data_IF_345039663181
#
_entry.id   IF_345039663181
#
_cell.length_a   1.000
_cell.length_b   1.000
_cell.length_c   1.000
_cell.angle_alpha   90.00
_cell.angle_beta   90.00
_cell.angle_gamma   90.00
#
_symmetry.space_group_name_H-M   'P 1'
#
loop_
_entity.id
_entity.type
_entity.pdbx_description
1 polymer ?
#
# COMPACT_ATOMS: atom_id res chain seq x y z
N UNK A 1 -2.74 79.29 17.67
CA UNK A 1 -3.18 77.93 18.17
C UNK A 1 -2.11 76.83 17.43
N UNK A 2 -1.62 76.32 18.41
CA UNK A 2 -0.58 75.81 17.93
C UNK A 2 -1.20 74.24 17.65
N UNK A 3 -0.80 73.80 16.43
CA UNK A 3 -2.08 72.63 16.01
C UNK A 3 -0.50 71.54 16.51
N UNK A 4 -1.00 70.43 17.41
CA UNK A 4 -0.56 69.52 17.76
C UNK A 4 -0.47 68.34 17.06
N UNK A 5 0.49 68.29 15.66
CA UNK A 5 -0.11 67.14 14.72
C UNK A 5 1.62 67.46 14.28
N UNK A 6 1.91 66.00 13.83
CA UNK A 6 3.58 65.83 13.57
C UNK A 6 3.57 65.46 11.78
N UNK A 7 3.95 66.52 11.15
CA UNK A 7 3.97 66.35 9.57
C UNK A 7 5.15 64.95 8.95
N UNK A 8 3.78 64.63 8.06
CA UNK A 8 4.78 63.88 7.80
C UNK A 8 5.19 63.93 6.45
N UNK A 9 5.21 65.30 5.85
CA UNK A 9 5.89 65.67 4.21
C UNK A 9 6.82 67.04 4.36
N UNK A 10 8.07 67.11 3.27
CA UNK A 10 8.40 68.49 3.33
C UNK A 10 7.63 69.28 2.90
N UNK A 11 6.45 69.40 2.71
CA UNK A 11 5.57 69.96 1.99
C UNK A 11 4.50 70.81 2.79
N UNK A 12 4.32 70.20 3.65
CA UNK A 12 3.97 71.12 4.91
C UNK A 12 4.04 72.21 5.47
N UNK A 13 3.01 73.17 5.61
CA UNK A 13 3.55 74.21 5.63
C UNK A 13 4.19 74.62 7.82
N UNK A 14 3.55 73.25 8.39
CA UNK A 14 4.36 73.70 9.69
C UNK A 14 5.71 73.00 9.65
N UNK A 15 6.33 72.19 8.78
CA UNK A 15 7.26 72.09 8.80
C UNK A 15 8.76 73.12 8.54
N UNK A 16 7.85 73.56 7.25
CA UNK A 16 8.57 74.76 6.67
C UNK A 16 9.19 76.13 7.57
N UNK A 17 7.92 76.23 8.40
CA UNK A 17 8.15 77.01 9.52
C UNK A 17 9.38 76.44 10.12
N UNK A 18 8.72 75.74 10.83
CA UNK A 18 9.81 75.46 12.24
C UNK A 18 11.28 75.38 11.68
N UNK A 19 11.47 74.95 10.10
CA UNK A 19 12.89 74.62 9.53
C UNK A 19 13.72 76.01 9.55
N UNK A 20 12.54 77.13 9.42
CA UNK A 20 13.35 78.47 9.36
C UNK A 20 13.35 79.00 10.45
N UNK A 21 12.81 78.69 12.03
CA UNK A 21 12.82 78.87 12.51
C UNK A 21 14.16 78.64 13.21
N UNK A 22 14.36 77.20 13.17
CA UNK A 22 15.57 76.67 13.46
C UNK A 22 16.91 77.42 12.99
N UNK A 23 16.95 77.74 11.60
CA UNK A 23 17.81 78.40 10.82
C UNK A 23 17.98 79.86 11.87
N UNK A 24 16.54 80.34 12.09
CA UNK A 24 17.16 81.91 12.04
C UNK A 24 17.66 81.66 13.83
N UNK A 25 17.76 80.70 14.33
CA UNK A 25 18.15 80.75 16.20
C UNK A 25 19.30 80.62 16.07
N UNK A 26 20.17 79.72 14.59
CA UNK A 26 21.27 79.09 14.61
C UNK A 26 21.08 77.18 15.21
N UNK A 27 20.27 76.87 15.23
CA UNK A 27 20.12 75.57 15.34
C UNK A 27 21.67 74.99 14.88
N UNK A 28 21.67 73.68 15.09
CA UNK A 28 22.78 72.69 14.60
C UNK A 28 21.86 71.97 13.55
N UNK A 29 22.57 71.83 12.52
CA UNK A 29 21.98 70.82 11.20
C UNK A 29 21.22 69.66 11.73
N UNK A 30 20.01 69.51 11.15
CA UNK A 30 19.56 68.50 11.98
C UNK A 30 19.98 66.82 10.90
N UNK A 31 20.58 66.34 11.81
CA UNK A 31 21.20 64.52 11.19
C UNK A 31 20.38 63.75 10.97
N UNK A 32 19.08 63.79 11.32
CA UNK A 32 17.81 62.66 11.00
C UNK A 32 17.69 62.13 9.53
N UNK A 33 16.96 61.48 9.37
CA UNK A 33 16.86 60.29 8.33
C UNK A 33 15.79 61.69 6.96
N UNK A 34 15.60 62.33 7.21
CA UNK A 34 14.73 63.04 6.96
C UNK A 34 15.16 64.69 6.50
N UNK A 35 16.52 64.76 7.47
CA UNK A 35 17.47 65.99 6.62
C UNK A 35 17.89 65.97 6.21
N UNK A 36 19.01 64.72 6.54
CA UNK A 36 20.29 63.99 5.61
C UNK A 36 20.08 62.59 5.41
N UNK A 37 19.03 62.56 4.38
CA UNK A 37 19.35 61.04 3.67
C UNK A 37 20.04 60.28 3.39
N UNK A 38 20.81 61.37 2.55
CA UNK A 38 22.37 60.66 2.13
C UNK A 38 23.24 60.12 3.33
N UNK A 39 23.36 60.63 4.58
CA UNK A 39 24.26 59.90 5.81
C UNK A 39 23.46 59.15 6.39
N UNK A 40 22.22 59.21 6.73
CA UNK A 40 21.14 57.76 7.04
C UNK A 40 21.13 57.01 6.49
N UNK A 41 20.96 57.01 5.06
CA UNK A 41 21.19 55.68 4.36
C UNK A 41 22.64 54.86 4.32
N UNK A 42 23.41 55.73 4.34
CA UNK A 42 24.73 55.30 4.60
C UNK A 42 25.14 54.26 6.29
N UNK A 43 24.58 54.80 6.93
CA UNK A 43 24.62 54.59 8.61
C UNK A 43 24.00 52.84 8.35
N UNK A 44 22.70 53.09 7.61
CA UNK A 44 21.86 51.99 7.67
C UNK A 44 22.58 50.89 6.91
N UNK A 45 23.60 51.03 5.91
CA UNK A 45 24.13 50.22 5.16
C UNK A 45 25.39 49.03 6.07
N UNK A 46 26.06 50.34 6.71
CA UNK A 46 27.23 49.89 7.84
C UNK A 46 26.70 49.66 9.29
N UNK A 47 25.62 49.62 9.69
CA UNK A 47 25.07 49.46 10.98
C UNK A 47 25.31 48.56 11.81
N UNK A 48 25.60 47.16 11.01
CA UNK A 48 26.51 46.35 11.55
C UNK A 48 27.35 45.96 11.90
N UNK A 49 28.72 46.77 11.12
CA UNK A 49 29.87 47.25 11.71
C UNK A 49 29.98 48.39 13.00
N UNK A 50 29.06 48.46 13.44
CA UNK A 50 29.00 49.47 14.68
C UNK A 50 28.68 48.62 15.86
N UNK A 51 30.09 49.01 16.74
CA UNK A 51 29.56 48.39 18.06
C UNK A 51 29.94 49.52 19.39
N UNK A 52 29.70 49.26 20.60
CA UNK A 52 29.78 50.24 21.47
C UNK A 52 31.21 51.59 21.74
N UNK A 53 31.94 51.35 21.09
CA UNK A 53 33.21 52.18 20.69
C UNK A 53 33.10 53.14 19.68
N UNK A 54 32.63 52.71 18.52
CA UNK A 54 32.16 53.73 17.04
C UNK A 54 30.65 54.06 17.14
N UNK A 55 30.34 53.81 17.81
CA UNK A 55 28.74 54.00 18.03
C UNK A 55 28.74 56.03 17.34
N UNK A 56 29.30 56.70 18.42
CA UNK A 56 28.82 58.29 18.04
C UNK A 56 29.61 59.00 16.63
N UNK A 57 30.87 57.87 16.55
CA UNK A 57 31.78 58.47 15.01
C UNK A 57 30.90 57.74 13.69
N UNK A 58 30.14 56.95 13.94
CA UNK A 58 29.42 56.09 13.08
C UNK A 58 28.26 57.21 12.40
N UNK A 59 27.40 57.55 13.93
CA UNK A 59 26.57 58.33 13.40
C UNK A 59 26.59 60.00 13.16
N UNK A 60 27.68 60.36 13.28
CA UNK A 60 28.17 61.70 12.89
C UNK A 60 28.54 61.96 11.51
N UNK A 61 29.17 61.01 10.87
CA UNK A 61 29.70 60.56 9.61
C UNK A 61 28.97 60.54 8.31
N UNK A 62 29.59 61.81 7.38
CA UNK A 62 28.79 62.42 6.30
C UNK A 62 29.17 61.51 5.36
N UNK A 63 30.14 60.90 5.25
CA UNK A 63 30.94 60.87 4.05
C UNK A 63 31.24 58.85 4.10
N UNK A 64 30.09 58.60 3.89
CA UNK A 64 29.95 56.95 3.55
C UNK A 64 30.38 56.80 1.90
N UNK A 65 31.17 55.88 2.24
CA UNK A 65 31.81 55.34 0.85
C UNK A 65 31.04 54.75 0.25
N UNK A 66 31.09 55.30 -1.20
CA UNK A 66 29.94 54.39 -2.40
C UNK A 66 29.47 53.15 -2.38
N UNK A 67 28.12 52.71 -2.06
CA UNK A 67 27.75 50.79 -1.83
C UNK A 67 28.69 50.42 -3.00
N UNK A 68 29.34 49.71 -2.55
CA UNK A 68 29.92 48.17 -3.07
C UNK A 68 28.72 47.70 -3.48
N UNK A 69 29.15 47.18 -4.71
CA UNK A 69 28.03 46.14 -5.18
C UNK A 69 27.90 44.74 -4.65
N UNK A 70 26.74 44.70 -3.96
CA UNK A 70 26.73 43.55 -3.06
C UNK A 70 26.44 42.28 -3.95
N UNK A 71 27.69 41.65 -4.10
CA UNK A 71 27.88 40.36 -4.44
C UNK A 71 27.36 39.69 -3.64
N UNK A 72 26.18 39.69 -3.99
CA UNK A 72 24.89 38.27 -3.52
C UNK A 72 25.64 36.86 -3.43
N UNK A 73 26.98 36.63 -2.85
CA UNK A 73 26.81 35.19 -2.77
C UNK A 73 25.87 34.36 -1.99
N UNK A 74 25.18 34.19 -2.82
CA UNK A 74 24.34 32.71 -2.12
C UNK A 74 25.10 31.45 -2.12
N UNK A 75 25.87 31.80 -0.87
CA UNK A 75 26.10 30.79 -0.07
C UNK A 75 25.20 30.48 0.89
N UNK A 76 24.41 29.73 0.42
CA UNK A 76 23.24 28.63 0.53
C UNK A 76 24.40 28.16 1.74
N UNK A 77 24.30 28.41 3.07
CA UNK A 77 24.47 27.77 4.37
C UNK A 77 24.01 26.42 3.76
N UNK A 78 24.97 25.80 3.69
CA UNK A 78 24.66 24.06 3.55
C UNK A 78 24.84 23.73 5.09
N UNK A 79 23.63 23.56 5.42
CA UNK A 79 23.64 22.83 6.98
C UNK A 79 24.91 21.85 7.24
N UNK A 80 25.70 22.05 7.88
CA UNK A 80 26.74 21.25 8.23
C UNK A 80 25.95 19.91 8.48
N UNK A 81 26.39 18.85 8.01
CA UNK A 81 25.63 17.78 8.92
C UNK A 81 26.63 17.44 9.89
N UNK A 82 26.42 18.78 10.81
CA UNK A 82 27.22 18.37 12.47
C UNK A 82 26.08 17.34 12.92
N UNK A 83 26.40 15.89 13.14
CA UNK A 83 25.67 14.30 13.68
C UNK A 83 25.30 15.15 15.05
N UNK A 84 23.94 15.87 14.98
CA UNK A 84 22.68 15.79 16.07
C UNK A 84 22.44 14.61 15.71
N UNK A 85 21.87 13.40 16.89
CA UNK A 85 21.00 12.45 16.60
C UNK A 85 19.51 12.75 16.04
N UNK A 86 19.50 13.00 14.62
CA UNK A 86 18.29 13.39 14.26
C UNK A 86 16.83 12.54 14.69
N UNK A 87 16.84 12.95 15.96
CA UNK A 87 15.35 12.48 16.38
C UNK A 87 14.21 12.52 15.41
N UNK A 88 13.97 11.61 14.45
CA UNK A 88 12.92 11.88 13.18
C UNK A 88 11.79 12.41 13.76
N UNK A 89 11.11 13.20 13.37
CA UNK A 89 10.00 14.20 13.61
C UNK A 89 9.16 12.97 13.31
N UNK A 90 8.43 12.60 14.39
CA UNK A 90 7.24 12.11 14.49
C UNK A 90 5.92 12.48 13.65
N UNK A 91 5.24 11.73 12.92
CA UNK A 91 4.10 12.09 12.11
C UNK A 91 2.69 11.42 12.76
N UNK A 92 1.73 12.69 13.39
CA UNK A 92 0.80 11.83 13.85
C UNK A 92 -0.34 11.88 12.94
N UNK A 93 -1.37 10.76 13.40
CA UNK A 93 -2.67 10.64 12.23
C UNK A 93 -3.54 11.90 12.51
N UNK A 94 -4.14 12.48 11.89
CA UNK A 94 -5.11 13.38 12.18
C UNK A 94 -5.93 13.49 12.94
N UNK A 95 -6.69 12.11 13.46
CA UNK A 95 -7.34 12.23 14.71
C UNK A 95 -6.05 12.46 16.01
N UNK A 96 -4.98 12.09 16.29
CA UNK A 96 -3.98 12.05 17.09
C UNK A 96 -3.33 13.81 17.09
N UNK A 97 -3.34 14.40 16.29
CA UNK A 97 -3.14 15.80 15.88
C UNK A 97 -4.47 17.07 16.57
N UNK A 98 -5.84 16.29 15.78
CA UNK A 98 -6.92 16.90 16.60
C UNK A 98 -7.49 17.14 18.33
N UNK A 99 -6.60 15.64 18.78
CA UNK A 99 -6.84 15.23 20.03
C UNK A 99 -5.62 15.93 20.92
N UNK A 100 -4.44 16.07 19.98
CA UNK A 100 -3.19 16.56 20.84
C UNK A 100 -3.81 18.42 20.84
N UNK A 101 -4.26 18.59 19.47
CA UNK A 101 -4.60 20.60 19.56
C UNK A 101 -5.53 20.69 21.08
N UNK A 102 -6.48 19.36 20.99
CA UNK A 102 -7.41 20.05 22.05
C UNK A 102 -6.84 19.90 23.43
N UNK A 103 -5.95 18.83 23.58
CA UNK A 103 -5.19 19.13 24.74
C UNK A 103 -4.19 20.02 25.37
N UNK A 104 -3.61 20.61 24.32
CA UNK A 104 -2.62 21.68 24.46
C UNK A 104 -3.50 23.11 24.75
N UNK A 105 -4.71 23.38 24.31
CA UNK A 105 -5.32 24.47 24.10
C UNK A 105 -6.28 24.15 25.74
N UNK A 106 -6.72 23.28 26.40
CA UNK A 106 -7.24 23.09 27.80
C UNK A 106 -6.00 23.24 28.64
N UNK A 107 -4.78 22.74 28.17
CA UNK A 107 -3.59 22.87 29.03
C UNK A 107 -3.18 24.42 29.69
N UNK A 108 -3.08 25.28 28.26
CA UNK A 108 -3.20 26.35 28.27
C UNK A 108 -4.00 27.07 29.33
N UNK A 109 -5.40 26.66 28.62
CA UNK A 109 -6.49 27.49 29.61
C UNK A 109 -6.58 27.62 31.07
N UNK A 110 -5.67 26.02 31.63
CA UNK A 110 -5.47 26.62 32.75
C UNK A 110 -4.56 27.06 33.52
N UNK A 111 -3.50 27.46 32.26
CA UNK A 111 -2.08 27.79 32.74
C UNK A 111 -2.68 29.87 32.82
N UNK A 112 -3.88 29.67 32.35
CA UNK A 112 -4.28 31.04 31.43
C UNK A 112 -5.07 31.61 33.25
N UNK A 113 -5.99 30.31 33.59
CA UNK A 113 -6.71 30.82 34.73
C UNK A 113 -6.40 30.77 35.92
N UNK A 114 -4.72 30.27 36.54
CA UNK A 114 -4.15 30.58 37.37
C UNK A 114 -3.38 31.98 37.37
N UNK A 115 -3.28 32.01 36.20
CA UNK A 115 -2.65 33.34 36.51
C UNK A 115 -3.27 34.87 36.07
N UNK A 116 -4.58 34.40 35.88
CA UNK A 116 -5.39 35.77 35.63
C UNK A 116 -6.84 35.04 36.22
N UNK A 117 -6.92 34.66 37.96
CA UNK A 117 -8.26 34.33 38.03
C UNK A 117 -8.95 35.56 38.32
N UNK A 118 -9.02 36.94 38.06
CA UNK A 118 -9.87 37.91 37.93
C UNK A 118 -9.98 38.20 36.48
N UNK A 119 -9.43 37.92 35.33
CA UNK A 119 -10.07 38.08 34.22
C UNK A 119 -8.58 38.93 33.64
N UNK A 120 -8.80 39.06 32.43
CA UNK A 120 -7.33 40.28 31.18
C UNK A 120 -7.98 40.81 29.99
N UNK A 121 -7.70 41.74 29.56
CA UNK A 121 -8.41 41.85 28.41
C UNK A 121 -7.89 41.37 27.48
N UNK A 122 -7.13 40.53 27.53
CA UNK A 122 -6.50 39.30 26.51
C UNK A 122 -6.96 38.33 26.86
N UNK A 123 -7.51 37.83 25.66
CA UNK A 123 -7.77 36.65 25.47
C UNK A 123 -6.73 35.38 25.16
N UNK A 124 -7.23 34.01 26.33
CA UNK A 124 -6.31 33.16 25.85
C UNK A 124 -5.68 32.85 23.95
N UNK A 125 -7.14 32.85 23.26
CA UNK A 125 -6.19 32.42 21.65
C UNK A 125 -5.52 33.27 21.12
N UNK A 126 -5.28 35.04 22.00
CA UNK A 126 -4.59 35.62 21.44
C UNK A 126 -2.83 35.24 21.83
N UNK A 127 -2.54 35.08 23.00
CA UNK A 127 -1.69 34.23 23.72
C UNK A 127 -0.62 32.79 22.84
N UNK A 128 -2.08 32.02 22.82
CA UNK A 128 -1.68 30.31 22.21
C UNK A 128 -3.05 30.02 21.72
N UNK A 129 -2.43 30.01 19.96
CA UNK A 129 -3.51 29.10 19.58
C UNK A 129 -3.22 28.84 18.38
N UNK A 130 -3.96 28.38 17.39
CA UNK A 130 -3.27 27.24 16.24
C UNK A 130 -2.25 27.45 15.73
N UNK A 131 -1.32 28.54 15.76
CA UNK A 131 0.09 29.24 14.76
C UNK A 131 0.86 28.01 15.40
N UNK A 132 1.03 28.11 17.30
CA UNK A 132 1.73 27.89 18.12
C UNK A 132 1.34 26.47 18.20
N UNK A 133 0.18 25.73 17.78
CA UNK A 133 -0.36 24.37 18.36
C UNK A 133 0.31 23.80 17.25
N UNK A 134 0.23 24.40 16.19
CA UNK A 134 0.85 23.97 14.47
C UNK A 134 2.22 23.74 14.53
N UNK A 135 2.94 24.77 15.27
CA UNK A 135 4.55 24.61 15.18
C UNK A 135 4.50 23.72 16.13
N UNK A 136 4.19 23.23 17.36
CA UNK A 136 4.05 22.07 18.07
C UNK A 136 3.97 20.54 17.34
N UNK A 137 3.31 20.34 16.89
CA UNK A 137 2.43 19.53 16.21
C UNK A 137 3.44 18.90 14.49
N UNK A 138 3.80 20.25 14.35
CA UNK A 138 4.85 19.92 12.58
C UNK A 138 5.98 19.34 13.79
N UNK A 139 6.55 20.26 14.78
CA UNK A 139 7.72 19.70 15.27
C UNK A 139 7.33 18.34 16.35
N UNK A 140 6.77 17.58 16.43
CA UNK A 140 6.65 16.94 17.30
C UNK A 140 7.78 15.47 17.12
N UNK A 141 8.21 15.08 18.84
CA UNK A 141 9.17 14.66 18.00
C UNK A 141 10.87 14.82 18.15
N UNK A 142 10.64 16.28 18.15
CA UNK A 142 12.30 17.24 17.20
C UNK A 142 12.34 17.50 19.05
N UNK A 143 11.74 17.99 19.78
CA UNK A 143 12.20 18.92 20.62
C UNK A 143 12.55 17.53 22.10
N UNK A 144 13.34 18.31 23.03
CA UNK A 144 13.52 17.43 24.18
C UNK A 144 13.25 18.77 25.38
N UNK A 145 12.18 17.75 25.93
CA UNK A 145 11.70 18.13 27.45
C UNK A 145 11.14 20.07 27.06
N UNK A 146 11.80 21.05 28.45
CA UNK A 146 10.44 22.03 28.51
C UNK A 146 11.73 23.47 27.28
N UNK A 147 12.80 22.86 27.89
CA UNK A 147 13.75 23.81 27.26
C UNK A 147 13.48 24.12 25.34
N UNK A 148 13.26 22.86 24.67
CA UNK A 148 13.28 22.26 23.57
C UNK A 148 11.52 23.23 22.88
N UNK A 149 10.78 22.57 24.09
CA UNK A 149 9.48 23.43 23.67
C UNK A 149 9.06 24.93 24.02
N UNK A 150 9.92 25.59 24.86
CA UNK A 150 9.92 26.70 24.71
C UNK A 150 10.40 27.51 23.31
N UNK A 151 11.85 26.84 22.66
CA UNK A 151 11.91 27.25 21.45
C UNK A 151 11.35 27.62 20.89
N UNK A 152 10.50 26.30 20.30
CA UNK A 152 9.43 26.22 19.08
C UNK A 152 8.59 27.05 18.92
N UNK A 153 7.73 26.92 20.64
CA UNK A 153 6.96 27.82 20.56
C UNK A 153 7.08 29.51 20.50
N UNK A 154 8.23 29.93 20.99
CA UNK A 154 8.90 30.81 20.85
C UNK A 154 7.86 32.50 21.57
N UNK A 155 8.52 33.66 21.82
CA UNK A 155 7.74 34.59 22.19
C UNK A 155 7.56 34.42 23.46
N UNK A 156 6.81 35.14 24.18
CA UNK A 156 6.55 35.46 25.92
C UNK A 156 5.61 34.17 26.36
N UNK A 157 6.35 34.08 27.57
CA UNK A 157 5.53 32.96 28.26
C UNK A 157 4.93 33.26 29.53
N UNK A 158 3.16 32.57 30.18
CA UNK A 158 3.35 32.86 31.14
C UNK A 158 3.95 32.07 31.72
N UNK A 159 4.33 32.84 33.19
CA UNK A 159 4.60 31.70 34.39
C UNK A 159 3.85 30.09 34.74
N UNK A 160 4.78 29.32 34.48
CA UNK A 160 4.36 27.79 34.69
C UNK A 160 3.49 27.00 33.48
N UNK A 161 3.21 27.96 31.98
CA UNK A 161 3.01 27.54 30.86
C UNK A 161 3.40 26.43 30.13
N UNK A 162 5.03 26.42 30.41
CA UNK A 162 5.68 25.28 30.05
C UNK A 162 6.22 24.28 30.53
N UNK A 163 5.55 24.03 31.61
CA UNK A 163 5.82 23.39 32.80
C UNK A 163 3.98 22.50 31.89
N UNK A 164 2.94 23.02 32.39
CA UNK A 164 1.76 22.51 31.96
C UNK A 164 1.71 21.57 30.38
N UNK A 165 1.82 22.43 29.58
CA UNK A 165 1.97 21.95 28.11
C UNK A 165 3.15 20.91 28.12
N UNK A 166 4.24 20.61 29.11
CA UNK A 166 5.36 19.50 28.52
C UNK A 166 4.19 18.39 29.23
N UNK A 167 3.93 18.66 30.77
CA UNK A 167 3.06 17.29 31.28
C UNK A 167 1.49 16.95 30.03
N UNK A 168 1.27 17.69 28.95
CA UNK A 168 0.45 17.31 28.90
C UNK A 168 1.03 16.87 27.46
N UNK A 169 2.05 16.90 26.84
CA UNK A 169 3.00 16.23 25.65
C UNK A 169 3.27 14.85 26.30
N UNK A 170 4.03 15.15 27.37
CA UNK A 170 4.43 13.44 27.74
C UNK A 170 3.11 12.99 28.35
N UNK A 171 1.45 13.17 28.37
CA UNK A 171 1.11 12.26 29.28
C UNK A 171 0.33 11.80 27.95
N UNK A 172 0.21 12.43 26.52
CA UNK A 172 -0.07 12.05 25.37
C UNK A 172 0.61 11.06 24.60
N UNK A 173 1.85 10.86 25.01
CA UNK A 173 3.14 10.64 24.60
C UNK A 173 3.16 8.81 25.12
N UNK A 174 2.74 8.65 25.85
CA UNK A 174 2.86 7.44 27.24
C UNK A 174 1.54 7.20 27.11
N UNK A 175 0.05 8.02 26.79
CA UNK A 175 -0.90 7.13 26.54
C UNK A 175 -1.95 6.49 25.14
N UNK A 176 -2.03 7.94 24.51
CA UNK A 176 -2.82 7.86 22.93
C UNK A 176 -1.87 7.27 21.87
N UNK A 177 -0.74 7.99 22.10
CA UNK A 177 0.62 8.20 21.01
C UNK A 177 0.98 5.98 21.30
N UNK A 178 1.31 5.95 22.53
CA UNK A 178 1.37 4.27 22.39
C UNK A 178 0.23 3.52 22.09
N UNK A 179 -0.35 3.13 22.58
CA UNK A 179 -2.01 2.59 22.21
C UNK A 179 -1.84 2.35 20.87
N UNK A 180 -1.70 3.82 19.93
CA UNK A 180 -1.70 3.92 18.48
C UNK A 180 -0.29 3.08 17.89
N UNK A 181 -0.01 2.78 18.15
CA UNK A 181 1.48 2.03 17.68
C UNK A 181 1.69 0.62 18.08
N UNK A 182 0.66 0.62 19.14
CA UNK A 182 0.68 -0.89 19.53
C UNK A 182 -0.39 -1.60 18.60
N UNK A 183 -1.43 -1.00 18.80
CA UNK A 183 -2.69 -1.35 17.91
C UNK A 183 -1.72 -1.29 16.27
N UNK A 184 -0.74 -0.81 15.93
CA UNK A 184 -0.02 -1.03 14.52
C UNK A 184 0.27 -2.07 14.28
N UNK A 185 1.26 -2.47 15.37
CA UNK A 185 1.93 -3.58 15.67
C UNK A 185 0.95 -4.79 15.33
N UNK A 186 0.29 -4.93 16.37
CA UNK A 186 -0.47 -5.83 16.33
C UNK A 186 -1.51 -5.60 15.11
N UNK A 187 -2.06 -5.06 14.15
CA UNK A 187 -2.63 -5.19 13.21
C UNK A 187 -1.68 -5.72 11.95
N UNK A 188 -0.90 -5.22 12.22
CA UNK A 188 0.80 -6.02 10.89
C UNK A 188 0.89 -7.15 11.36
N UNK A 189 1.37 -7.70 12.40
CA UNK A 189 0.95 -9.07 12.93
C UNK A 189 0.28 -9.87 12.90
N UNK A 190 -1.24 -9.87 12.71
CA UNK A 190 -2.22 -10.36 12.45
C UNK A 190 -2.20 -10.61 11.03
N UNK A 191 -1.93 -9.86 9.93
CA UNK A 191 -2.18 -9.26 8.71
C UNK A 191 -0.86 -10.16 8.30
N UNK A 192 0.19 -10.48 8.82
CA UNK A 192 1.03 -11.59 8.40
C UNK A 192 0.92 -12.87 9.09
N UNK A 193 0.20 -12.94 10.21
CA UNK A 193 -0.30 -14.13 10.06
C UNK A 193 -1.27 -14.83 9.26
N UNK A 194 -2.27 -14.18 9.14
CA UNK A 194 -3.18 -14.30 7.84
C UNK A 194 -2.47 -14.67 6.73
N UNK A 195 -1.74 -13.79 6.44
CA UNK A 195 -0.73 -13.84 4.85
C UNK A 195 -0.20 -15.49 4.70
N UNK A 196 0.01 -15.76 5.96
CA UNK A 196 0.96 -17.02 6.03
C UNK A 196 0.16 -18.49 5.95
N UNK A 197 -0.97 -18.16 6.82
CA UNK A 197 -2.58 -19.07 6.13
C UNK A 197 -2.73 -19.34 5.09
N UNK A 198 -2.93 -17.98 4.75
CA UNK A 198 -3.78 -18.29 3.28
C UNK A 198 -2.38 -18.82 1.66
N UNK A 199 -1.54 -18.62 2.20
CA UNK A 199 0.23 -19.23 1.61
C UNK A 199 -0.03 -20.87 1.96
N UNK A 200 -0.53 -21.45 2.89
CA UNK A 200 -0.11 -22.92 3.23
C UNK A 200 -1.87 -23.50 3.05
N UNK A 201 -2.71 -22.74 2.97
CA UNK A 201 -4.06 -23.53 2.64
C UNK A 201 -3.72 -23.39 1.04
N UNK A 202 -3.05 -22.36 0.35
CA UNK A 202 -3.47 -22.59 -1.44
C UNK A 202 -2.49 -23.55 -1.68
N UNK A 203 -0.69 -23.69 -0.75
CA UNK A 203 -0.16 -24.96 -1.01
C UNK A 203 -0.41 -26.20 -1.20
N UNK A 204 -1.68 -25.92 0.31
CA UNK A 204 -2.31 -27.46 0.45
C UNK A 204 -3.09 -27.69 -0.98
N UNK A 205 -3.99 -27.06 -1.26
CA UNK A 205 -4.90 -27.17 -1.93
C UNK A 205 -3.72 -27.73 -3.12
N UNK A 206 -3.05 -26.61 -4.02
CA UNK A 206 -2.38 -27.13 -4.84
C UNK A 206 -1.87 -28.93 -4.95
N UNK A 207 -0.95 -29.31 -3.80
CA UNK A 207 -0.71 -31.13 -3.84
C UNK A 207 -2.02 -31.56 -3.65
N UNK A 208 -3.33 -30.98 -2.95
CA UNK A 208 -4.40 -32.24 -3.42
C UNK A 208 -4.66 -32.42 -5.09
N UNK A 209 -4.74 -31.37 -5.29
CA UNK A 209 -5.20 -30.81 -7.10
C UNK A 209 -3.93 -32.14 -7.45
N UNK A 210 -2.71 -31.28 -7.61
CA UNK A 210 -1.66 -32.36 -8.44
C UNK A 210 -2.39 -34.48 -7.95
N UNK A 211 -2.28 -34.37 -6.72
CA UNK A 211 -2.78 -35.67 -6.33
C UNK A 211 -3.63 -36.35 -7.58
N UNK A 212 -5.06 -35.63 -6.96
CA UNK A 212 -6.06 -35.93 -7.37
C UNK A 212 -6.21 -36.29 -9.21
N UNK A 213 -5.10 -35.28 -10.16
CA UNK A 213 -4.57 -35.13 -11.05
C UNK A 213 -3.93 -36.55 -11.90
N UNK A 214 -2.99 -36.56 -10.21
CA UNK A 214 -2.48 -38.42 -10.86
C UNK A 214 -2.75 -39.27 -10.36
N UNK A 215 -3.87 -39.30 -9.65
CA UNK A 215 -4.73 -40.65 -9.86
C UNK A 215 -5.91 -40.91 -10.58
N UNK A 216 -6.42 -39.42 -11.13
CA UNK A 216 -7.30 -39.78 -12.75
C UNK A 216 -6.19 -40.27 -13.30
N UNK A 217 -5.16 -39.95 -13.95
CA UNK A 217 -3.93 -40.20 -15.07
C UNK A 217 -3.57 -42.03 -14.78
N UNK A 218 -3.48 -42.32 -13.99
CA UNK A 218 -2.88 -43.57 -12.96
C UNK A 218 -4.29 -44.65 -13.68
N UNK A 219 -5.60 -43.79 -13.39
CA UNK A 219 -7.01 -44.61 -13.22
C UNK A 219 -7.31 -44.59 -14.91
N UNK A 220 -6.67 -43.50 -15.45
CA UNK A 220 -7.20 -43.91 -17.49
C UNK A 220 -6.01 -44.90 -17.94
N UNK A 221 -4.80 -44.89 -17.52
CA UNK A 221 -3.78 -45.81 -18.27
C UNK A 221 -4.10 -47.11 -17.86
N UNK A 222 -4.78 -47.36 -16.59
CA UNK A 222 -5.34 -48.47 -16.19
C UNK A 222 -7.03 -49.01 -16.77
N UNK A 223 -7.23 -48.76 -16.95
CA UNK A 223 -8.56 -48.60 -17.94
C UNK A 223 -8.35 -48.82 -19.58
N UNK A 224 -7.12 -47.98 -19.93
CA UNK A 224 -6.40 -48.27 -21.30
C UNK A 224 -5.82 -49.37 -21.35
N UNK A 225 -4.95 -50.29 -20.58
CA UNK A 225 -4.65 -51.65 -21.19
C UNK A 225 -5.69 -52.12 -20.98
N UNK A 226 -6.56 -52.34 -19.76
CA UNK A 226 -7.88 -53.46 -19.62
C UNK A 226 -8.67 -53.51 -21.44
N UNK A 227 -8.58 -52.13 -22.10
CA UNK A 227 -9.14 -51.74 -23.45
C UNK A 227 -8.76 -53.06 -24.26
N UNK A 228 -7.26 -52.31 -24.34
CA UNK A 228 -6.16 -53.18 -24.92
C UNK A 228 -6.41 -54.27 -25.36
N UNK A 229 -5.86 -55.13 -23.62
CA UNK A 229 -6.02 -56.22 -23.30
C UNK A 229 -7.59 -57.63 -24.11
N UNK A 230 -8.70 -56.58 -23.50
CA UNK A 230 -10.03 -56.98 -24.30
C UNK A 230 -10.18 -57.37 -26.00
N UNK A 231 -9.29 -56.13 -26.42
CA UNK A 231 -9.43 -55.69 -28.07
C UNK A 231 -8.29 -56.82 -28.46
N UNK A 232 -7.06 -57.51 -27.65
CA UNK A 232 -6.17 -58.16 -28.11
C UNK A 232 -6.53 -60.10 -27.94
N UNK A 233 -7.77 -59.90 -26.48
CA UNK A 233 -8.33 -61.01 -27.19
C UNK A 233 -9.42 -61.38 -28.36
N UNK A 234 -9.89 -60.37 -28.55
CA UNK A 234 -11.31 -60.28 -29.71
C UNK A 234 -10.47 -60.57 -30.92
N UNK A 235 -9.34 -60.41 -30.94
CA UNK A 235 -8.48 -60.55 -32.29
C UNK A 235 -7.78 -61.35 -32.09
N UNK A 236 -7.69 -61.94 -31.16
CA UNK A 236 -6.83 -63.38 -31.41
C UNK A 236 -7.98 -64.40 -31.45
N UNK A 237 -9.40 -64.22 -31.05
CA UNK A 237 -10.47 -64.63 -31.24
C UNK A 237 -10.85 -64.81 -32.60
N UNK A 238 -10.94 -63.79 -33.12
CA UNK A 238 -11.12 -63.70 -34.70
C UNK A 238 -10.20 -64.91 -35.65
N UNK A 239 -9.45 -64.10 -35.09
CA UNK A 239 -7.99 -65.07 -35.92
C UNK A 239 -8.24 -66.61 -36.05
N UNK A 240 -8.36 -67.26 -34.72
CA UNK A 240 -8.87 -68.54 -34.66
C UNK A 240 -9.92 -69.02 -35.47
N UNK A 241 -11.31 -68.52 -35.22
CA UNK A 241 -12.24 -68.32 -36.11
C UNK A 241 -11.88 -68.59 -37.59
N UNK A 242 -11.58 -67.23 -37.98
CA UNK A 242 -10.74 -66.96 -39.49
C UNK A 242 -9.55 -68.71 -39.85
N UNK A 243 -9.04 -69.18 -38.93
CA UNK A 243 -8.40 -70.07 -39.34
C UNK A 243 -8.76 -71.44 -39.85
N UNK A 244 -10.37 -71.53 -38.92
CA UNK A 244 -10.76 -72.35 -39.20
C UNK A 244 -11.88 -72.62 -40.15
N UNK A 245 -12.19 -71.66 -40.02
CA UNK A 245 -12.96 -71.53 -41.71
C UNK A 245 -12.16 -71.39 -42.38
N UNK A 246 -11.01 -70.72 -42.71
CA UNK A 246 -9.81 -71.18 -44.13
C UNK A 246 -9.75 -72.69 -43.88
N UNK A 247 -9.61 -73.61 -43.42
CA UNK A 247 -9.30 -74.84 -43.14
C UNK A 247 -10.42 -75.73 -43.63
N UNK A 248 -11.82 -75.50 -43.32
CA UNK A 248 -12.77 -75.77 -43.61
C UNK A 248 -13.28 -75.51 -44.88
N UNK A 249 -13.03 -74.44 -45.77
CA UNK A 249 -13.18 -73.89 -47.13
C UNK A 249 -12.12 -74.91 -48.14
N UNK A 250 -10.65 -74.96 -47.56
CA UNK A 250 -9.74 -75.72 -48.12
C UNK A 250 -10.31 -77.25 -48.56
N UNK A 251 -10.39 -77.94 -47.10
CA UNK A 251 -11.27 -79.39 -47.06
C UNK A 251 -12.44 -79.62 -47.93
N UNK A 252 -13.45 -78.81 -48.31
CA UNK A 252 -14.52 -78.89 -49.18
C UNK A 252 -14.34 -78.43 -50.32
N UNK A 253 -13.17 -77.72 -50.89
CA UNK A 253 -12.73 -77.63 -51.90
C UNK A 253 -11.51 -79.16 -52.43
N UNK A 254 -11.20 -79.56 -51.60
CA UNK A 254 -9.86 -80.94 -51.49
C UNK A 254 -10.96 -81.95 -51.92
N UNK A 255 -12.32 -81.79 -51.10
CA UNK A 255 -13.61 -82.91 -51.43
C UNK A 255 -14.17 -82.47 -52.81
N UNK A 256 -14.27 -81.91 -53.16
CA UNK A 256 -15.34 -81.11 -54.88
C UNK A 256 -14.23 -82.00 -55.76
N UNK A 257 -12.85 -81.39 -55.40
CA UNK A 257 -12.12 -81.90 -56.73
C UNK A 257 -11.75 -83.50 -56.61
N UNK A 258 -11.91 -84.22 -55.53
CA UNK A 258 -11.43 -85.61 -55.60
C UNK A 258 -12.81 -86.24 -56.25
N UNK A 259 -14.03 -85.72 -56.15
CA UNK A 259 -15.45 -85.88 -56.85
C UNK A 259 -15.01 -85.94 -58.30
N UNK A 260 -14.72 -84.18 -58.53
CA UNK A 260 -14.45 -84.03 -59.76
C UNK A 260 -13.75 -84.88 -61.03
N UNK A 261 -12.48 -85.29 -59.78
CA UNK A 261 -11.17 -86.16 -60.82
C UNK A 261 -11.84 -87.11 -60.98
N UNK A 262 -13.33 -88.47 -60.18
CA UNK A 262 -13.58 -89.04 -60.49
C UNK A 262 -14.79 -88.99 -61.21
N UNK A 263 -15.33 -88.33 -61.36
CA UNK A 263 -16.20 -88.04 -62.43
C UNK A 263 -15.57 -87.58 -64.06
N UNK A 264 -14.50 -87.38 -64.05
CA UNK A 264 -13.43 -87.42 -65.15
C UNK A 264 -12.46 -88.64 -65.67
N UNK A 265 -12.81 -89.61 -64.79
CA UNK A 265 -12.52 -90.89 -64.56
C UNK A 265 -10.63 -91.46 -64.30
N UNK A 266 -10.31 -90.48 -63.81
CA UNK A 266 -9.04 -90.82 -63.44
C UNK A 266 -9.24 -91.10 -61.99
N UNK A 267 -8.36 -91.98 -61.31
CA UNK A 267 -8.21 -92.30 -59.88
C UNK A 267 -7.63 -91.57 -58.98
N UNK A 268 -8.53 -90.82 -58.05
CA UNK A 268 -8.49 -89.88 -57.07
C UNK A 268 -8.07 -90.19 -55.69
N UNK A 269 -6.37 -89.70 -55.55
CA UNK A 269 -5.59 -89.84 -54.41
C UNK A 269 -6.23 -89.38 -53.26
N UNK A 270 -7.42 -88.48 -53.25
CA UNK A 270 -7.84 -87.77 -51.85
C UNK A 270 -9.27 -88.59 -51.56
N UNK A 271 -9.74 -89.44 -52.28
CA UNK A 271 -10.95 -90.69 -52.13
C UNK A 271 -10.85 -90.85 -50.33
N UNK A 272 -11.95 -90.49 -49.76
CA UNK A 272 -12.33 -91.31 -48.12
C UNK A 272 -10.90 -90.57 -47.52
N UNK A 273 -10.29 -89.24 -47.68
CA UNK A 273 -9.66 -88.53 -46.96
C UNK A 273 -10.78 -87.50 -45.74
N UNK A 274 -12.03 -87.11 -46.38
CA UNK A 274 -12.64 -86.16 -45.66
C UNK A 274 -13.79 -86.60 -45.89
N UNK A 275 -14.55 -87.86 -44.70
CA UNK A 275 -16.10 -87.74 -44.86
C UNK A 275 -16.83 -86.64 -44.73
N UNK A 276 -18.48 -86.98 -45.30
CA UNK A 276 -19.18 -85.91 -44.85
C UNK A 276 -19.41 -85.77 -43.56
N UNK A 277 -19.40 -86.58 -42.60
CA UNK A 277 -19.44 -86.32 -40.76
C UNK A 277 -17.99 -85.51 -40.53
N UNK A 278 -17.07 -85.81 -41.21
CA UNK A 278 -16.05 -84.65 -40.84
C UNK A 278 -16.36 -82.82 -41.75
N UNK A 279 -17.44 -82.70 -42.05
CA UNK A 279 -17.75 -81.20 -42.56
C UNK A 279 -18.83 -80.88 -41.57
N UNK A 280 -19.30 -81.74 -41.34
CA UNK A 280 -20.65 -81.46 -40.42
C UNK A 280 -20.17 -80.54 -39.16
N UNK A 281 -19.67 -80.69 -38.33
CA UNK A 281 -19.03 -79.87 -37.19
C UNK A 281 -19.50 -78.40 -36.76
N UNK A 282 -20.47 -77.80 -37.67
CA UNK A 282 -21.24 -76.97 -37.56
C UNK A 282 -22.93 -77.27 -37.51
N UNK A 283 -23.01 -78.40 -37.23
CA UNK A 283 -24.64 -78.28 -37.00
C UNK A 283 -25.08 -78.09 -35.46
N UNK A 284 -24.15 -78.65 -34.45
CA UNK A 284 -24.34 -78.80 -33.03
C UNK A 284 -23.07 -78.79 -32.10
N UNK A 285 -23.08 -77.44 -31.88
CA UNK A 285 -22.40 -76.85 -30.88
C UNK A 285 -21.56 -75.56 -30.79
N UNK A 286 -22.12 -74.78 -30.25
CA UNK A 286 -22.45 -73.52 -29.51
C UNK A 286 -23.42 -72.64 -29.43
N UNK A 287 -24.55 -72.78 -28.93
CA UNK A 287 -24.94 -71.69 -28.09
C UNK A 287 -24.13 -70.88 -27.64
N UNK A 288 -23.93 -69.47 -28.27
CA UNK A 288 -23.62 -68.36 -27.65
C UNK A 288 -24.41 -67.72 -26.66
N UNK A 289 -24.32 -68.34 -25.84
CA UNK A 289 -24.56 -67.97 -24.42
C UNK A 289 -24.09 -66.42 -24.43
N UNK A 290 -24.58 -65.71 -24.83
CA UNK A 290 -25.00 -64.38 -24.42
C UNK A 290 -25.09 -64.86 -23.02
N UNK A 291 -24.18 -64.62 -22.15
CA UNK A 291 -23.80 -64.51 -20.90
C UNK A 291 -24.51 -63.03 -20.66
N UNK A 292 -25.62 -63.08 -19.92
CA UNK A 292 -26.18 -61.91 -19.25
C UNK A 292 -25.58 -61.92 -18.00
N UNK A 293 -24.54 -60.52 -18.60
CA UNK A 293 -24.29 -59.65 -17.29
C UNK A 293 -24.34 -58.62 -17.98
N UNK A 294 -25.69 -57.47 -18.44
CA UNK A 294 -25.75 -56.16 -18.21
C UNK A 294 -24.99 -55.85 -17.86
N UNK A 295 -24.17 -54.98 -17.85
CA UNK A 295 -23.38 -53.32 -17.27
C UNK A 295 -24.63 -53.04 -16.06
N UNK A 296 -24.84 -53.22 -14.78
CA UNK A 296 -25.84 -52.64 -13.97
C UNK A 296 -25.06 -50.72 -14.08
N UNK A 297 -25.25 -50.26 -15.14
CA UNK A 297 -25.50 -48.80 -15.03
C UNK A 297 -26.56 -48.66 -13.99
N UNK A 298 -25.76 -48.23 -12.89
CA UNK A 298 -26.66 -47.47 -11.32
C UNK A 298 -26.68 -46.07 -11.94
N UNK A 299 -27.68 -45.44 -13.09
CA UNK A 299 -28.11 -44.95 -13.08
C UNK A 299 -28.68 -44.33 -11.39
N UNK A 300 -28.06 -43.42 -10.53
CA UNK A 300 -28.16 -42.87 -9.64
C UNK A 300 -29.20 -41.74 -9.43
N UNK A 301 -30.32 -42.28 -9.29
CA UNK A 301 -31.61 -41.45 -9.17
C UNK A 301 -31.12 -40.21 -8.84
N UNK A 302 -31.15 -38.80 -9.79
CA UNK A 302 -31.67 -37.13 -9.32
C UNK A 302 -32.63 -37.32 -8.12
N UNK A 303 -32.58 -37.36 -7.04
CA UNK A 303 -33.92 -37.37 -6.50
C UNK A 303 -34.01 -36.09 -6.43
N UNK A 304 -34.72 -35.30 -7.65
CA UNK A 304 -35.60 -34.22 -7.74
C UNK A 304 -36.54 -33.94 -6.51
N UNK A 305 -36.30 -33.85 -5.02
CA UNK A 305 -37.15 -33.06 -4.10
C UNK A 305 -37.41 -31.53 -4.99
N UNK A 306 -38.39 -31.52 -5.40
CA UNK A 306 -38.98 -30.06 -5.43
C UNK A 306 -39.03 -29.49 -3.81
N UNK A 307 -38.55 -28.52 -3.28
CA UNK A 307 -38.50 -27.75 -2.46
C UNK A 307 -39.87 -26.03 -3.22
N UNK A 308 -41.11 -26.57 -3.54
CA UNK A 308 -41.60 -25.44 -3.08
C UNK A 308 -41.28 -24.35 -2.40
N UNK A 309 -41.17 -23.15 -2.65
CA UNK A 309 -41.37 -21.79 -3.45
C UNK A 309 -41.05 -20.61 -2.47
N UNK A 310 -40.56 -19.42 -3.23
CA UNK A 310 -40.90 -18.51 -2.66
C UNK A 310 -40.40 -17.71 -3.81
N UNK A 311 -41.56 -16.90 -4.28
CA UNK A 311 -41.20 -15.61 -5.51
C UNK A 311 -41.27 -14.66 -4.69
N UNK A 312 -40.40 -13.83 -4.74
CA UNK A 312 -40.42 -12.18 -4.86
C UNK A 312 -40.63 -12.09 -5.39
N UNK A 313 -42.16 -11.08 -5.65
CA UNK A 313 -42.89 -10.34 -6.24
C UNK A 313 -42.83 -8.85 -5.78
N UNK A 314 -41.78 -8.30 -6.42
CA UNK A 314 -41.75 -6.12 -6.61
C UNK A 314 -43.13 -5.98 -7.28
N UNK A 315 -43.47 -4.99 -6.83
CA UNK A 315 -44.40 -4.02 -7.17
C UNK A 315 -44.90 -3.61 -5.83
#
# INVERSE_FOLDING_TARGET
MEIGYIPLSFDDPSYIREKEREKKVGFVDCMCSNCNPIAADGLMRHIKEMDKDNMDEMIVREDWPAAEPLITTTKRKRAMEGGTTTTKRIRLSKTLEEMLSANLIDGFQKAFDIKYPHGTMLYPDNLFGQPQIDNIINNFGTFDGKAGLSKIIGGRFIPGQIDILNTVINDFTTGPLANEEALKINTKAASREDAKAQKLSEKQAQREQKSREKDQERAAIQEAKRVEAEKGEARTCIEVVRGKEQKWQLRTLIRLAGEDAERRGVQSIHRGRYTIEDCDEKTESQGITLGERAPSISIGSCSGSSSEGERDLES
#
